data_IF_474528185074
#
_entry.id   IF_474528185074
#
_cell.length_a   1.000
_cell.length_b   1.000
_cell.length_c   1.000
_cell.angle_alpha   90.00
_cell.angle_beta   90.00
_cell.angle_gamma   90.00
#
_symmetry.space_group_name_H-M   'P 1'
#
loop_
_entity.id
_entity.type
_entity.pdbx_description
1 polymer ?
#
# COMPACT_ATOMS: atom_id res chain seq x y z
N UNK A 1 -58.55 50.87 -26.97
CA UNK A 1 -59.90 51.65 -26.47
C UNK A 1 -60.69 50.97 -27.53
N UNK A 2 -62.02 50.84 -26.73
CA UNK A 2 -62.30 51.96 -25.10
C UNK A 2 -62.06 51.04 -23.90
N UNK A 3 -61.24 51.51 -22.88
CA UNK A 3 -62.35 52.44 -22.55
C UNK A 3 -63.43 52.59 -21.47
N UNK A 4 -63.47 52.41 -20.54
CA UNK A 4 -63.46 53.01 -19.05
C UNK A 4 -65.07 53.23 -18.28
N UNK A 5 -65.09 52.43 -17.19
CA UNK A 5 -65.31 53.47 -16.09
C UNK A 5 -65.18 52.92 -14.83
N UNK A 6 -64.71 53.92 -13.85
CA UNK A 6 -65.00 54.16 -12.45
C UNK A 6 -66.01 54.22 -11.45
N UNK A 7 -66.25 53.85 -10.41
CA UNK A 7 -67.06 54.20 -9.49
C UNK A 7 -67.30 53.46 -7.93
N UNK A 8 -66.85 54.11 -6.95
CA UNK A 8 -66.06 53.62 -5.64
C UNK A 8 -67.54 53.75 -4.49
N UNK A 9 -67.35 53.28 -3.68
CA UNK A 9 -67.88 53.18 -1.98
C UNK A 9 -68.99 54.24 -1.70
N UNK A 10 -69.71 54.22 -0.82
CA UNK A 10 -69.63 54.49 0.66
C UNK A 10 -70.71 53.06 1.21
N UNK A 11 -70.42 52.43 2.33
CA UNK A 11 -70.37 52.74 3.76
C UNK A 11 -71.62 53.25 3.95
N UNK A 12 -72.64 52.64 4.98
CA UNK A 12 -73.32 52.42 6.37
C UNK A 12 -73.64 51.96 6.86
N UNK A 13 -73.43 51.70 7.89
CA UNK A 13 -74.00 50.21 9.11
C UNK A 13 -74.98 50.45 9.78
N UNK A 14 -76.16 49.64 10.42
CA UNK A 14 -76.45 49.59 11.40
C UNK A 14 -76.19 48.17 12.05
N UNK A 15 -75.20 48.02 13.17
CA UNK A 15 -75.97 48.04 14.45
C UNK A 15 -76.36 46.55 14.67
N UNK A 16 -75.74 45.79 15.52
CA UNK A 16 -76.16 44.40 16.62
C UNK A 16 -77.31 44.16 16.74
N UNK A 17 -77.76 42.84 16.95
CA UNK A 17 -78.15 42.27 18.37
C UNK A 17 -77.34 41.41 18.89
N UNK A 18 -76.51 41.45 19.51
CA UNK A 18 -76.65 40.66 21.18
C UNK A 18 -77.06 39.72 21.27
N UNK A 19 -75.57 38.46 21.61
CA UNK A 19 -76.00 37.67 22.56
C UNK A 19 -76.30 36.14 22.26
N UNK A 20 -75.93 35.27 22.26
CA UNK A 20 -76.36 33.82 22.37
C UNK A 20 -75.26 32.41 22.04
N UNK A 21 -74.25 31.98 22.62
CA UNK A 21 -73.87 30.62 23.42
C UNK A 21 -72.27 30.66 22.17
N UNK A 22 -71.71 30.02 23.22
CA UNK A 22 -70.24 29.55 23.05
C UNK A 22 -70.34 28.18 22.02
N UNK A 23 -70.11 28.18 20.98
CA UNK A 23 -69.39 26.60 20.15
C UNK A 23 -68.40 26.43 19.80
N UNK A 24 -68.11 26.03 20.71
CA UNK A 24 -66.05 25.33 20.61
C UNK A 24 -66.22 24.45 18.81
N UNK A 25 -66.02 24.94 18.41
CA UNK A 25 -65.20 24.19 17.17
C UNK A 25 -64.07 22.80 17.65
N UNK A 26 -64.43 21.23 17.16
CA UNK A 26 -63.95 20.22 17.83
C UNK A 26 -62.13 20.61 17.23
N UNK A 27 -61.53 20.38 17.80
CA UNK A 27 -59.65 20.16 17.60
C UNK A 27 -59.03 19.05 17.32
N UNK A 28 -59.25 18.73 16.01
CA UNK A 28 -58.88 17.56 15.40
C UNK A 28 -57.39 17.07 16.07
N UNK A 29 -57.18 16.09 16.75
CA UNK A 29 -55.88 15.59 17.37
C UNK A 29 -55.22 14.96 16.37
N UNK A 30 -55.17 15.26 14.82
CA UNK A 30 -53.99 14.63 13.80
C UNK A 30 -52.94 14.92 13.68
N UNK A 31 -52.09 16.53 13.91
CA UNK A 31 -51.17 16.94 13.07
C UNK A 31 -49.94 16.51 13.64
N UNK A 32 -49.62 16.27 15.18
CA UNK A 32 -48.48 15.98 15.82
C UNK A 32 -47.61 14.97 16.24
N UNK A 33 -48.28 14.02 15.68
CA UNK A 33 -47.72 12.93 15.84
C UNK A 33 -47.27 12.05 14.35
N UNK A 34 -47.50 12.86 13.40
CA UNK A 34 -46.75 12.45 12.23
C UNK A 34 -45.38 12.88 12.02
N UNK A 35 -44.85 14.16 12.15
CA UNK A 35 -43.86 15.05 12.17
C UNK A 35 -43.19 14.32 13.27
N UNK A 36 -43.21 13.85 14.41
CA UNK A 36 -42.29 13.48 15.51
C UNK A 36 -42.09 11.95 14.98
N UNK A 37 -42.99 10.73 14.14
CA UNK A 37 -42.25 9.66 13.88
C UNK A 37 -41.18 9.61 12.58
N UNK A 38 -41.41 11.47 11.64
CA UNK A 38 -40.00 11.39 10.55
C UNK A 38 -39.01 11.60 11.16
N UNK A 39 -39.09 12.22 12.12
CA UNK A 39 -37.92 13.18 13.05
C UNK A 39 -37.08 11.95 13.37
N UNK A 40 -37.32 10.97 14.39
CA UNK A 40 -36.98 9.56 14.62
C UNK A 40 -36.05 8.49 13.49
N UNK A 41 -36.96 8.93 12.46
CA UNK A 41 -36.91 7.74 11.64
C UNK A 41 -35.16 8.46 11.26
N UNK A 42 -35.22 9.93 10.51
CA UNK A 42 -34.20 10.48 10.19
C UNK A 42 -33.07 10.51 11.10
N UNK A 43 -33.32 10.57 12.39
CA UNK A 43 -32.07 10.81 13.46
C UNK A 43 -31.47 8.89 13.34
N UNK A 44 -31.94 8.26 12.87
CA UNK A 44 -31.59 6.84 12.89
C UNK A 44 -30.66 6.84 11.86
N UNK A 45 -31.29 7.30 10.61
CA UNK A 45 -30.60 6.64 8.93
C UNK A 45 -29.34 8.00 9.14
N UNK A 46 -29.66 8.76 9.90
CA UNK A 46 -28.24 9.98 9.81
C UNK A 46 -27.20 9.58 10.95
N UNK A 47 -27.22 8.96 12.39
CA UNK A 47 -26.41 8.30 12.38
C UNK A 47 -25.87 6.87 12.22
N UNK A 48 -26.22 6.08 11.11
CA UNK A 48 -25.90 4.89 10.89
C UNK A 48 -24.75 5.05 9.56
N UNK A 49 -25.46 6.48 8.65
CA UNK A 49 -24.57 6.73 7.98
C UNK A 49 -23.09 7.53 8.53
N UNK A 50 -23.65 8.60 9.57
CA UNK A 50 -21.77 8.83 10.54
C UNK A 50 -20.80 7.45 10.32
N UNK A 51 -21.55 6.31 11.14
CA UNK A 51 -20.64 5.53 11.80
C UNK A 51 -20.34 4.96 10.08
N UNK A 52 -21.00 4.64 8.96
CA UNK A 52 -20.30 3.99 7.99
C UNK A 52 -19.49 4.69 6.69
N UNK A 53 -19.48 6.39 7.01
CA UNK A 53 -18.24 6.76 6.79
C UNK A 53 -16.91 6.90 7.61
N UNK A 54 -17.35 7.18 9.13
CA UNK A 54 -16.30 6.78 9.81
C UNK A 54 -15.48 5.75 9.65
N UNK A 55 -16.04 4.61 9.48
CA UNK A 55 -15.49 3.05 9.04
C UNK A 55 -14.69 3.06 7.73
N UNK A 56 -15.04 4.42 6.96
CA UNK A 56 -14.69 4.22 5.53
C UNK A 56 -13.49 4.84 5.59
N UNK A 57 -13.30 6.01 6.05
CA UNK A 57 -12.45 6.83 6.92
C UNK A 57 -11.35 5.68 7.74
N UNK A 58 -11.31 5.27 8.56
CA UNK A 58 -10.36 4.73 9.45
C UNK A 58 -10.05 3.52 8.17
N UNK A 59 -10.41 3.06 7.56
CA UNK A 59 -9.93 1.87 6.88
C UNK A 59 -8.81 2.58 5.56
N UNK A 60 -9.23 3.36 5.17
CA UNK A 60 -8.27 4.50 4.22
C UNK A 60 -7.18 5.05 4.83
N UNK A 61 -7.32 5.60 6.29
CA UNK A 61 -5.69 5.96 7.06
C UNK A 61 -4.84 4.77 7.31
N UNK A 62 -5.69 3.56 7.01
CA UNK A 62 -4.80 2.16 7.20
C UNK A 62 -4.13 2.23 6.02
N UNK A 63 -4.30 2.27 5.02
CA UNK A 63 -3.89 1.81 3.67
C UNK A 63 -2.88 2.73 3.05
N UNK A 64 -2.48 3.82 4.03
CA UNK A 64 -1.30 4.77 3.88
C UNK A 64 0.15 4.05 4.42
N UNK A 65 0.13 3.47 5.30
CA UNK A 65 1.40 2.65 5.76
C UNK A 65 2.23 1.78 5.09
N UNK A 66 1.35 1.28 3.89
CA UNK A 66 1.63 -0.24 2.97
C UNK A 66 2.66 0.73 1.20
N UNK A 67 2.10 2.44 0.77
CA UNK A 67 2.34 2.44 -0.33
C UNK A 67 4.03 2.79 -0.67
N UNK A 68 4.98 2.50 0.50
CA UNK A 68 6.56 2.59 0.20
C UNK A 68 6.97 1.31 -0.65
N UNK A 69 6.51 0.37 0.25
CA UNK A 69 7.33 -0.90 -0.07
C UNK A 69 6.99 -0.95 -1.84
N UNK A 70 5.17 -0.85 -1.64
CA UNK A 70 4.63 -1.40 -2.90
C UNK A 70 5.47 -0.59 -4.08
N UNK A 71 5.37 0.94 -3.92
CA UNK A 71 6.39 1.69 -4.61
C UNK A 71 7.90 1.11 -5.38
N UNK A 72 8.72 0.44 -4.59
CA UNK A 72 9.95 -0.07 -4.90
C UNK A 72 9.63 -1.32 -5.62
N UNK A 73 8.98 -2.28 -4.99
CA UNK A 73 8.61 -3.48 -5.90
C UNK A 73 7.86 -3.62 -7.10
N UNK A 74 6.98 -2.16 -7.74
CA UNK A 74 6.63 -2.32 -8.43
C UNK A 74 7.63 -1.69 -9.70
N UNK A 75 8.97 -1.02 -8.77
CA UNK A 75 9.76 -0.61 -9.68
C UNK A 75 10.85 -1.49 -10.32
N UNK A 76 11.18 -2.67 -9.03
CA UNK A 76 11.48 -3.57 -9.46
C UNK A 76 11.16 -4.95 -10.35
N UNK A 77 9.86 -4.99 -10.49
CA UNK A 77 8.89 -5.94 -11.40
C UNK A 77 8.84 -5.63 -12.93
N UNK A 78 8.74 -4.20 -13.00
CA UNK A 78 8.86 -3.11 -14.25
C UNK A 78 10.10 -2.95 -14.99
N UNK A 79 11.04 -3.18 -14.14
CA UNK A 79 12.51 -3.73 -14.55
C UNK A 79 12.69 -5.28 -15.69
N UNK A 80 12.24 -6.27 -15.18
CA UNK A 80 12.27 -7.47 -15.76
C UNK A 80 11.82 -7.44 -17.15
N UNK A 81 12.59 -7.56 -18.08
CA UNK A 81 12.88 -7.53 -19.31
C UNK A 81 13.22 -6.03 -19.96
N UNK A 82 13.48 -5.09 -19.14
CA UNK A 82 13.78 -4.14 -19.56
C UNK A 82 15.45 -3.85 -19.90
N UNK A 83 15.42 -3.36 -21.17
CA UNK A 83 17.62 -2.95 -21.56
C UNK A 83 18.04 -2.51 -20.63
N UNK A 84 19.46 -2.45 -19.75
CA UNK A 84 20.06 -1.97 -19.21
C UNK A 84 21.04 -0.63 -19.79
N UNK A 85 20.65 0.70 -19.70
CA UNK A 85 21.77 1.14 -20.70
C UNK A 85 22.94 1.22 -20.56
N UNK A 86 24.45 2.18 -21.36
CA UNK A 86 25.51 1.99 -21.03
C UNK A 86 25.92 3.23 -20.32
N UNK A 87 26.43 2.76 -19.24
CA UNK A 87 26.72 3.64 -17.66
C UNK A 87 28.55 3.80 -17.82
N UNK A 88 28.34 4.74 -17.71
CA UNK A 88 30.33 4.75 -17.21
C UNK A 88 30.30 4.88 -16.00
N UNK A 89 30.85 3.92 -15.57
CA UNK A 89 31.44 3.64 -14.15
C UNK A 89 32.87 3.86 -13.61
N UNK A 90 33.72 3.93 -12.33
CA UNK A 90 34.78 3.75 -11.99
C UNK A 90 34.76 2.95 -10.99
N UNK A 91 35.79 1.63 -11.51
CA UNK A 91 35.96 0.64 -10.16
C UNK A 91 37.02 0.86 -9.23
N UNK A 92 36.75 -0.13 -8.54
CA UNK A 92 37.58 0.20 -6.92
C UNK A 92 39.13 0.05 -7.36
N UNK A 93 39.77 0.24 -8.43
CA UNK A 93 41.46 0.70 -8.92
C UNK A 93 41.42 2.27 -9.50
N UNK A 94 40.06 2.89 -9.61
CA UNK A 94 40.38 3.82 -9.83
C UNK A 94 40.34 3.53 -11.64
N UNK A 95 39.64 2.83 -12.28
CA UNK A 95 40.09 2.14 -13.51
C UNK A 95 38.58 3.44 -14.03
N UNK A 96 38.23 3.79 -15.22
CA UNK A 96 37.08 4.17 -16.06
C UNK A 96 36.48 2.52 -16.59
N UNK A 97 35.10 2.86 -16.54
CA UNK A 97 34.96 1.29 -17.51
C UNK A 97 33.31 1.85 -17.91
N UNK A 98 33.27 1.59 -19.20
CA UNK A 98 31.52 1.09 -19.81
C UNK A 98 30.99 0.10 -18.97
N UNK A 99 29.39 0.21 -18.53
CA UNK A 99 28.89 -1.09 -18.27
C UNK A 99 28.79 -2.35 -19.49
N UNK A 100 28.86 -1.76 -20.48
CA UNK A 100 28.15 -2.48 -21.66
C UNK A 100 29.52 -3.46 -21.74
N UNK A 101 30.51 -3.00 -21.42
CA UNK A 101 31.79 -4.39 -21.42
C UNK A 101 31.55 -5.59 -20.95
N UNK A 102 30.70 -5.72 -19.37
CA UNK A 102 30.04 -6.58 -18.94
C UNK A 102 29.04 -7.57 -19.99
N UNK A 103 28.30 -6.65 -21.18
CA UNK A 103 27.21 -7.55 -21.32
C UNK A 103 28.28 -8.42 -22.52
N UNK A 104 27.46 -9.66 -22.99
CA UNK A 104 27.83 -11.23 -23.04
C UNK A 104 27.79 -12.24 -22.48
N UNK A 105 27.66 -12.08 -21.52
CA UNK A 105 28.06 -12.66 -20.16
C UNK A 105 26.76 -11.85 -19.06
N UNK A 106 25.54 -12.46 -18.03
CA UNK A 106 25.22 -12.61 -17.33
C UNK A 106 26.06 -11.82 -16.19
N UNK A 107 25.38 -11.15 -15.53
CA UNK A 107 25.93 -10.14 -14.58
C UNK A 107 24.64 -9.84 -13.65
N UNK A 108 25.89 -10.03 -11.69
CA UNK A 108 24.64 -9.98 -11.14
C UNK A 108 25.26 -8.53 -10.80
N UNK A 109 23.63 -7.76 -10.49
CA UNK A 109 23.94 -6.33 -9.97
C UNK A 109 23.59 -6.20 -8.63
N UNK A 110 24.65 -5.88 -7.58
CA UNK A 110 24.43 -5.30 -6.39
C UNK A 110 24.61 -4.00 -5.87
N UNK A 111 23.22 -2.90 -5.37
CA UNK A 111 23.65 -1.91 -4.81
C UNK A 111 23.95 -1.90 -3.57
N UNK A 112 24.51 -1.19 -3.08
CA UNK A 112 24.95 -1.10 -1.69
C UNK A 112 25.81 0.06 -1.42
N UNK A 113 25.73 0.67 0.05
CA UNK A 113 25.97 1.81 0.21
C UNK A 113 27.12 1.77 1.53
N UNK A 114 28.71 1.77 1.35
CA UNK A 114 30.06 1.81 1.83
C UNK A 114 29.58 1.85 3.49
N UNK A 115 29.14 2.93 3.86
CA UNK A 115 28.78 3.79 5.29
C UNK A 115 27.69 2.62 6.09
N UNK A 116 26.99 1.56 5.51
CA UNK A 116 25.90 0.94 6.01
C UNK A 116 26.22 -0.27 6.94
N UNK A 117 25.97 0.22 8.03
CA UNK A 117 26.88 -1.21 9.47
C UNK A 117 25.84 -2.39 9.39
N UNK A 118 24.90 -2.82 8.95
CA UNK A 118 24.80 -3.94 9.32
C UNK A 118 24.15 -4.77 7.80
N UNK A 119 22.74 -4.41 7.32
CA UNK A 119 22.17 -4.52 6.15
C UNK A 119 22.99 -5.12 5.41
N UNK A 120 24.25 -4.04 4.21
CA UNK A 120 24.75 -4.23 3.23
C UNK A 120 25.68 -5.22 3.58
N UNK A 121 26.58 -5.30 4.52
CA UNK A 121 27.76 -6.09 4.88
C UNK A 121 26.67 -7.39 4.81
N UNK A 122 25.76 -7.62 5.10
CA UNK A 122 24.98 -9.40 5.61
C UNK A 122 24.39 -9.54 4.28
N UNK A 123 23.63 -8.60 3.15
CA UNK A 123 23.45 -8.95 1.82
C UNK A 123 24.84 -9.05 1.01
N UNK A 124 25.44 -8.99 0.87
CA UNK A 124 27.35 -9.15 0.36
C UNK A 124 27.99 -10.18 0.77
N UNK A 125 28.08 -11.06 2.04
CA UNK A 125 28.22 -12.09 2.63
C UNK A 125 27.13 -13.17 2.14
N UNK A 126 26.21 -12.99 2.39
CA UNK A 126 25.12 -14.06 1.54
C UNK A 126 25.25 -14.10 0.26
N UNK A 127 25.45 -13.22 -0.73
CA UNK A 127 25.76 -13.07 -1.94
C UNK A 127 27.05 -13.91 -2.42
N UNK A 128 28.06 -13.41 -1.49
CA UNK A 128 29.20 -14.84 -1.65
C UNK A 128 29.05 -15.78 -0.97
N UNK A 129 28.45 -15.94 -0.49
CA UNK A 129 27.92 -17.50 0.24
C UNK A 129 27.34 -18.52 -0.92
N UNK A 130 26.35 -17.87 -1.57
CA UNK A 130 25.91 -18.50 -2.98
C UNK A 130 26.55 -18.49 -3.88
N UNK A 131 27.34 -17.52 -4.24
CA UNK A 131 28.23 -17.88 -5.42
C UNK A 131 29.35 -18.75 -5.33
N UNK A 132 30.14 -18.96 -3.85
CA UNK A 132 30.75 -20.06 -3.94
C UNK A 132 29.95 -21.45 -3.64
N UNK A 133 29.00 -21.46 -3.14
CA UNK A 133 28.50 -22.81 -3.42
C UNK A 133 27.91 -23.16 -4.90
N UNK A 134 27.41 -22.14 -5.85
CA UNK A 134 27.08 -22.46 -7.12
C UNK A 134 28.50 -22.76 -7.66
N UNK A 135 29.81 -22.54 -6.96
CA UNK A 135 30.82 -23.48 -7.40
C UNK A 135 31.68 -22.33 -8.46
N UNK A 136 32.60 -23.15 -9.57
CA UNK A 136 33.59 -21.96 -10.59
C UNK A 136 32.95 -21.15 -11.47
N UNK A 137 31.20 -21.09 -11.51
CA UNK A 137 30.83 -20.09 -12.37
C UNK A 137 30.93 -18.59 -12.60
N UNK A 138 31.76 -18.24 -11.21
CA UNK A 138 31.83 -17.20 -11.14
C UNK A 138 33.43 -16.59 -11.84
N UNK A 139 33.07 -15.40 -12.99
CA UNK A 139 34.21 -15.38 -14.10
C UNK A 139 34.16 -15.99 -15.37
N UNK A 140 33.87 -17.25 -15.47
CA UNK A 140 33.95 -18.04 -16.51
C UNK A 140 32.46 -17.80 -17.02
N UNK A 141 31.33 -18.11 -16.44
CA UNK A 141 29.96 -17.88 -16.60
C UNK A 141 29.05 -16.31 -16.73
N UNK A 142 29.52 -15.57 -15.72
CA UNK A 142 28.91 -14.75 -14.94
C UNK A 142 29.96 -13.59 -14.49
N UNK A 143 29.49 -12.67 -14.63
CA UNK A 143 30.00 -11.92 -13.45
C UNK A 143 29.41 -10.90 -12.52
N UNK A 144 29.95 -10.37 -11.21
CA UNK A 144 29.10 -9.39 -10.32
C UNK A 144 29.92 -8.51 -10.30
N UNK A 145 29.00 -7.41 -10.13
CA UNK A 145 29.45 -5.87 -10.32
C UNK A 145 28.27 -5.57 -8.62
N UNK A 146 29.33 -5.22 -8.14
CA UNK A 146 28.52 -3.89 -6.87
C UNK A 146 28.99 -2.39 -6.99
N UNK A 147 27.77 -2.03 -7.10
CA UNK A 147 27.83 -0.38 -7.07
C UNK A 147 27.37 0.17 -6.08
N UNK A 148 27.77 1.31 -5.11
CA UNK A 148 28.31 2.12 -4.12
C UNK A 148 26.83 3.35 -4.76
N UNK A 149 25.56 3.53 -4.21
CA UNK A 149 24.69 4.16 -4.56
C UNK A 149 24.56 5.99 -3.36
N UNK A 150 25.55 5.74 -2.58
CA UNK A 150 26.09 6.73 -1.68
C UNK A 150 26.91 8.01 -2.44
N UNK A 151 26.72 8.44 -3.45
CA UNK A 151 27.26 8.95 -4.73
C UNK A 151 28.50 10.16 -3.74
N UNK A 152 28.23 10.73 -2.82
CA UNK A 152 28.88 11.57 -1.85
C UNK A 152 30.19 10.87 -0.96
N UNK A 153 30.03 9.45 -0.94
CA UNK A 153 30.99 9.05 -0.05
C UNK A 153 31.83 7.88 -0.52
N UNK A 154 30.98 6.80 -1.19
CA UNK A 154 31.42 5.26 -1.88
C UNK A 154 32.60 6.00 -3.04
N UNK A 155 33.33 6.33 -2.65
CA UNK A 155 34.56 6.19 -3.52
C UNK A 155 35.42 5.35 -3.96
N UNK A 156 35.96 5.32 -4.81
CA UNK A 156 36.86 3.87 -5.48
C UNK A 156 37.77 3.29 -3.55
N UNK A 157 37.83 3.81 -3.57
CA UNK A 157 38.92 3.53 -2.15
C UNK A 157 37.89 3.26 -1.39
N UNK A 158 37.03 3.68 -0.80
CA UNK A 158 35.64 3.36 0.14
C UNK A 158 35.24 1.33 -0.51
N UNK A 159 35.25 1.70 -1.94
CA UNK A 159 34.51 0.17 -2.43
C UNK A 159 35.46 -0.72 -2.48
N UNK A 160 37.07 -0.30 -2.49
CA UNK A 160 37.82 -1.76 -2.43
C UNK A 160 38.19 -2.08 -1.13
N UNK A 161 38.15 -1.07 -0.32
CA UNK A 161 38.16 -1.31 1.44
C UNK A 161 36.45 -2.43 2.07
N UNK A 162 35.64 -2.01 1.14
CA UNK A 162 34.95 -2.33 1.32
C UNK A 162 34.54 -4.31 0.72
N UNK A 163 35.30 -4.28 -0.65
CA UNK A 163 35.07 -5.38 -1.70
C UNK A 163 36.42 -6.20 -1.22
N UNK A 164 37.43 -5.65 -0.30
CA UNK A 164 38.28 -7.04 0.48
C UNK A 164 37.66 -7.53 1.60
N UNK A 165 36.68 -7.14 1.94
CA UNK A 165 36.24 -8.04 2.97
C UNK A 165 35.22 -9.43 2.48
N UNK A 166 35.34 -9.10 1.12
CA UNK A 166 33.86 -10.09 0.64
C UNK A 166 34.39 -10.86 -0.43
N UNK A 167 35.12 -10.39 -1.67
CA UNK A 167 35.30 -10.57 -2.93
C UNK A 167 37.19 -11.75 -2.58
N UNK A 168 37.29 -12.19 -3.19
CA UNK A 168 38.64 -12.88 -3.16
C UNK A 168 39.23 -12.64 -4.08
N UNK A 169 38.97 -12.25 -5.34
CA UNK A 169 39.69 -11.05 -6.23
C UNK A 169 38.82 -10.60 -6.97
N UNK A 170 39.53 -9.32 -7.34
CA UNK A 170 38.32 -8.66 -8.58
C UNK A 170 38.83 -8.54 -9.43
N UNK A 171 38.61 -9.72 -10.12
CA UNK A 171 38.45 -9.77 -11.50
C UNK A 171 37.28 -10.29 -12.21
N UNK A 172 36.59 -11.01 -11.46
CA UNK A 172 35.10 -11.51 -11.33
C UNK A 172 34.11 -10.67 -10.74
N UNK A 173 34.57 -9.84 -10.00
CA UNK A 173 33.58 -9.36 -8.64
C UNK A 173 34.27 -7.84 -8.79
N UNK A 174 33.24 -6.88 -9.68
CA UNK A 174 34.08 -5.50 -9.57
C UNK A 174 33.20 -5.22 -8.69
N UNK A 175 33.70 -3.41 -7.50
CA UNK A 175 32.99 -2.82 -7.26
C UNK A 175 32.77 -1.48 -7.90
N UNK A 176 31.94 -0.42 -8.08
CA UNK A 176 31.60 0.65 -8.71
C UNK A 176 31.01 1.75 -8.32
N UNK A 177 31.66 3.16 -8.10
CA UNK A 177 31.34 4.31 -8.14
C UNK A 177 30.84 4.70 -9.34
N UNK A 178 29.69 5.76 -9.17
CA UNK A 178 29.73 6.93 -10.12
C UNK A 178 28.81 8.36 -9.64
N UNK A 179 28.67 9.01 -10.73
CA UNK A 179 28.25 10.18 -10.16
C UNK A 179 26.39 10.33 -10.05
N UNK A 180 26.10 11.16 -9.22
CA UNK A 180 24.63 10.81 -9.29
C UNK A 180 23.62 10.35 -9.85
N UNK A 181 23.97 11.01 -10.85
CA UNK A 181 22.58 11.15 -12.57
C UNK A 181 22.89 9.71 -12.75
N UNK A 182 24.20 9.14 -12.85
CA UNK A 182 24.72 8.03 -13.72
C UNK A 182 23.75 6.86 -12.93
N UNK A 183 24.31 6.77 -11.79
CA UNK A 183 23.62 6.14 -10.31
C UNK A 183 22.28 6.31 -10.28
N UNK A 184 21.32 6.93 -10.65
CA UNK A 184 19.78 7.28 -10.42
C UNK A 184 18.97 6.57 -11.91
N UNK A 185 20.09 6.93 -12.94
CA UNK A 185 19.69 6.15 -14.36
C UNK A 185 19.94 4.74 -14.55
N UNK A 186 21.22 4.64 -13.85
CA UNK A 186 21.32 3.00 -13.72
C UNK A 186 20.35 2.28 -12.72
N UNK A 187 20.01 2.66 -11.30
CA UNK A 187 19.20 2.39 -10.35
C UNK A 187 17.51 2.50 -11.38
N UNK A 188 17.14 3.32 -12.01
CA UNK A 188 16.28 3.52 -12.72
C UNK A 188 15.66 2.43 -13.53
N UNK A 189 17.17 1.98 -14.72
CA UNK A 189 16.71 0.72 -15.47
C UNK A 189 16.94 -0.79 -14.75
N UNK A 190 17.84 -1.01 -13.66
CA UNK A 190 17.94 -2.00 -13.36
C UNK A 190 16.35 -2.30 -12.28
N UNK A 191 15.70 -1.36 -11.96
CA UNK A 191 14.67 -1.19 -11.16
C UNK A 191 14.83 -1.20 -9.47
N UNK A 192 16.06 -0.63 -9.03
CA UNK A 192 16.67 -0.58 -7.64
C UNK A 192 15.87 0.51 -7.54
N UNK A 193 14.97 0.88 -6.52
CA UNK A 193 14.49 2.39 -5.73
C UNK A 193 15.34 2.50 -5.19
N UNK A 194 15.73 3.81 -4.37
CA UNK A 194 16.30 4.31 -3.11
C UNK A 194 15.46 5.43 -3.00
N UNK A 195 15.68 6.05 -1.87
CA UNK A 195 15.36 7.29 -1.23
C UNK A 195 16.25 7.86 0.07
N UNK A 196 16.68 8.95 -0.35
CA UNK A 196 17.75 9.29 0.94
C UNK A 196 16.65 9.75 2.04
N UNK A 197 16.85 9.45 3.08
CA UNK A 197 16.00 9.95 4.34
C UNK A 197 17.11 10.24 5.75
N UNK A 198 16.46 10.90 6.65
CA UNK A 198 17.43 11.13 7.86
C UNK A 198 17.98 10.33 8.55
N UNK A 199 18.36 9.19 8.38
CA UNK A 199 18.29 7.46 9.30
C UNK A 199 19.66 6.85 8.34
N UNK A 200 19.92 7.59 6.71
CA UNK A 200 20.42 6.71 5.54
C UNK A 200 19.21 6.94 4.29
N UNK A 201 19.35 5.51 3.74
CA UNK A 201 18.84 5.16 2.76
C UNK A 201 17.67 4.38 2.74
N UNK A 202 16.26 4.60 2.25
CA UNK A 202 15.87 3.43 2.44
C UNK A 202 15.11 2.73 0.60
N UNK A 203 15.19 1.87 0.71
CA UNK A 203 15.44 0.98 -0.11
C UNK A 203 15.35 -0.52 0.05
N UNK A 204 14.65 -1.24 -1.42
CA UNK A 204 14.70 -2.88 -1.37
C UNK A 204 15.96 -3.52 -1.21
N UNK A 205 16.06 -4.44 -0.23
CA UNK A 205 17.14 -5.50 -0.36
C UNK A 205 16.67 -6.32 -1.27
N UNK A 206 17.78 -6.07 -2.26
CA UNK A 206 17.98 -6.93 -3.72
C UNK A 206 19.29 -6.90 -3.92
N UNK A 207 19.46 -8.62 -5.29
CA UNK A 207 19.92 -8.41 -6.00
C UNK A 207 19.53 -8.40 -7.81
N UNK A 208 20.22 -7.53 -8.92
CA UNK A 208 19.67 -7.85 -9.88
C UNK A 208 20.84 -8.70 -10.83
N UNK A 209 19.69 -9.84 -11.75
CA UNK A 209 20.23 -10.63 -12.74
C UNK A 209 20.11 -9.91 -14.07
N UNK A 210 21.30 -9.18 -14.59
CA UNK A 210 20.94 -8.83 -16.38
C UNK A 210 21.56 -10.21 -16.97
N UNK A 211 21.06 -10.12 -18.01
CA UNK A 211 21.20 -11.39 -19.45
C UNK A 211 22.21 -10.91 -20.11
N UNK A 212 22.92 -11.28 -20.70
CA UNK A 212 24.12 -11.56 -21.68
C UNK A 212 23.72 -10.47 -22.72
N UNK A 213 22.12 -10.05 -22.62
CA UNK A 213 21.69 -9.13 -24.06
C UNK A 213 21.72 -7.92 -22.97
N UNK A 214 21.99 -7.94 -21.86
CA UNK A 214 21.79 -6.80 -21.50
C UNK A 214 20.72 -6.18 -20.83
N UNK A 215 19.28 -7.70 -20.72
CA UNK A 215 18.64 -7.04 -20.30
C UNK A 215 18.35 -7.77 -19.02
N UNK A 216 17.20 -6.84 -18.09
CA UNK A 216 17.01 -7.86 -16.56
C UNK A 216 16.13 -9.05 -16.96
N UNK A 217 17.10 -9.83 -16.25
CA UNK A 217 16.14 -11.13 -15.89
C UNK A 217 15.26 -11.97 -15.11
N UNK A 218 15.93 -10.96 -13.82
CA UNK A 218 15.19 -11.50 -12.42
C UNK A 218 15.87 -10.38 -11.09
N UNK A 219 14.48 -10.35 -10.51
CA UNK A 219 15.75 -9.52 -9.17
C UNK A 219 14.72 -10.70 -8.05
N UNK A 220 15.60 -10.98 -7.41
CA UNK A 220 15.77 -11.18 -6.04
C UNK A 220 16.33 -10.84 -5.26
N UNK A 221 15.04 -10.86 -3.91
CA UNK A 221 14.72 -10.03 -3.19
C UNK A 221 15.40 -10.94 -1.37
N UNK A 222 15.30 -9.92 -0.58
CA UNK A 222 16.05 -10.33 0.68
C UNK A 222 17.44 -9.94 0.91
N UNK A 223 17.96 -10.67 2.36
CA UNK A 223 19.34 -10.71 1.78
C UNK A 223 19.91 -11.56 2.35
N UNK A 224 19.30 -12.49 2.29
CA UNK A 224 19.59 -14.40 2.14
C UNK A 224 19.28 -14.93 0.60
N UNK A 225 20.29 -15.50 0.01
CA UNK A 225 20.12 -15.73 -1.00
C UNK A 225 20.68 -17.45 -1.70
N UNK A 226 19.91 -17.90 -1.98
CA UNK A 226 19.93 -19.50 -2.78
C UNK A 226 21.42 -19.68 -3.89
N UNK A 227 22.00 -20.58 -3.70
CA UNK A 227 22.76 -20.62 -5.09
C UNK A 227 22.10 -20.74 -6.40
N UNK A 228 20.29 -21.81 -6.16
CA UNK A 228 19.59 -21.68 -7.11
C UNK A 228 19.03 -20.33 -7.64
N UNK A 229 18.38 -19.28 -6.84
CA UNK A 229 17.94 -18.46 -6.94
C UNK A 229 19.29 -17.81 -8.15
N UNK A 230 19.80 -17.63 -7.61
CA UNK A 230 21.21 -16.74 -8.70
C UNK A 230 21.62 -17.29 -10.23
N UNK A 231 21.80 -19.02 -10.05
CA UNK A 231 21.93 -19.34 -10.97
C UNK A 231 20.53 -20.02 -11.93
N UNK A 232 19.53 -20.07 -11.62
CA UNK A 232 18.55 -20.71 -12.52
C UNK A 232 18.10 -19.37 -13.59
N UNK A 233 18.22 -17.92 -13.34
CA UNK A 233 18.24 -16.65 -14.00
C UNK A 233 19.15 -16.34 -15.10
N UNK A 234 20.65 -16.79 -14.46
CA UNK A 234 22.11 -16.98 -15.05
C UNK A 234 21.67 -18.23 -16.44
N UNK A 235 21.71 -19.53 -16.02
CA UNK A 235 21.04 -20.10 -17.38
C UNK A 235 20.39 -19.67 -17.98
N UNK A 236 19.22 -19.56 -17.96
CA UNK A 236 18.10 -18.50 -18.59
C UNK A 236 19.08 -17.75 -19.23
N UNK A 237 19.56 -16.94 -19.26
CA UNK A 237 20.07 -15.98 -19.71
C UNK A 237 21.36 -16.45 -20.97
N UNK A 238 21.85 -17.55 -20.65
CA UNK A 238 22.71 -19.04 -21.72
C UNK A 238 21.81 -18.89 -22.27
N UNK A 239 21.11 -20.24 -22.19
CA UNK A 239 20.36 -20.90 -23.20
C UNK A 239 19.45 -19.47 -23.70
N UNK A 240 19.24 -18.15 -23.47
CA UNK A 240 18.61 -17.54 -24.48
C UNK A 240 17.15 -17.37 -24.16
N UNK A 241 16.46 -18.01 -23.14
CA UNK A 241 15.48 -18.04 -22.70
C UNK A 241 14.77 -16.63 -22.41
N UNK A 242 13.79 -16.17 -22.54
CA UNK A 242 13.27 -14.39 -22.54
C UNK A 242 12.87 -14.43 -20.65
N UNK A 243 13.50 -13.83 -20.65
CA UNK A 243 12.77 -13.38 -18.73
C UNK A 243 10.84 -13.20 -18.70
N UNK A 244 10.94 -13.91 -17.82
CA UNK A 244 9.74 -14.30 -17.18
C UNK A 244 9.14 -12.69 -15.90
N UNK A 245 8.57 -12.19 -16.89
CA UNK A 245 7.71 -10.68 -15.82
C UNK A 245 6.95 -11.01 -14.79
N UNK A 246 6.46 -12.34 -14.67
CA UNK A 246 5.48 -12.82 -13.85
C UNK A 246 6.80 -12.91 -12.34
N UNK A 247 5.84 -12.04 -11.01
CA UNK A 247 6.29 -13.00 -9.61
C UNK A 247 5.58 -14.27 -9.52
N UNK A 248 6.46 -14.98 -9.23
CA UNK A 248 5.82 -16.08 -8.53
C UNK A 248 5.21 -15.56 -7.23
N UNK A 249 3.69 -16.87 -7.22
CA UNK A 249 2.56 -16.01 -6.08
C UNK A 249 3.18 -16.07 -4.69
N UNK A 250 4.15 -16.97 -4.63
CA UNK A 250 5.15 -17.31 -3.69
C UNK A 250 6.27 -16.03 -3.03
N UNK A 251 6.71 -15.58 -4.15
CA UNK A 251 7.56 -13.89 -4.00
C UNK A 251 6.72 -13.14 -3.70
N UNK A 252 5.53 -12.52 -3.60
CA UNK A 252 4.78 -11.45 -3.34
C UNK A 252 4.08 -12.48 -2.01
N UNK A 253 3.93 -13.27 -1.62
CA UNK A 253 3.53 -13.70 -0.06
C UNK A 253 4.74 -13.78 1.08
N UNK A 254 6.04 -14.23 0.60
CA UNK A 254 6.88 -13.41 1.15
C UNK A 254 7.21 -12.31 1.27
N UNK A 255 6.99 -11.29 0.83
CA UNK A 255 6.88 -10.21 0.90
C UNK A 255 5.42 -8.95 2.20
N UNK A 256 4.75 -9.82 1.78
CA UNK A 256 3.37 -9.66 1.85
C UNK A 256 2.95 -9.06 3.54
N UNK A 257 3.49 -11.38 3.55
CA UNK A 257 3.51 -11.79 5.25
C UNK A 257 4.66 -11.73 5.94
N UNK A 258 5.55 -11.74 5.28
CA UNK A 258 6.89 -12.51 6.68
C UNK A 258 7.56 -10.96 6.57
N UNK A 259 8.10 -10.67 7.69
CA UNK A 259 9.07 -9.81 8.15
C UNK A 259 10.39 -9.84 8.64
N UNK A 260 11.70 -10.14 7.35
CA UNK A 260 12.87 -10.34 7.38
C UNK A 260 13.44 -10.31 8.86
N UNK A 261 13.94 -11.16 9.40
CA UNK A 261 14.68 -11.21 10.68
C UNK A 261 16.19 -11.19 10.35
N UNK A 262 16.98 -9.79 10.46
CA UNK A 262 18.16 -10.39 9.74
C UNK A 262 19.09 -10.64 11.32
N UNK A 263 18.67 -11.11 12.37
CA UNK A 263 19.52 -11.93 13.01
C UNK A 263 19.37 -13.22 13.26
N UNK A 264 18.35 -13.96 12.65
CA UNK A 264 18.18 -15.22 12.11
C UNK A 264 18.07 -16.16 11.02
N UNK A 265 18.30 -15.09 9.88
CA UNK A 265 18.27 -15.29 8.43
C UNK A 265 17.14 -16.00 7.93
N UNK A 266 15.80 -15.42 9.00
CA UNK A 266 14.68 -16.82 8.68
C UNK A 266 13.78 -15.33 8.07
N UNK A 267 13.10 -15.43 7.25
CA UNK A 267 11.48 -14.46 7.00
C UNK A 267 10.51 -15.11 8.07
N UNK A 268 10.29 -13.88 9.06
CA UNK A 268 9.10 -14.41 10.39
C UNK A 268 8.22 -13.84 9.79
N UNK A 269 7.11 -14.38 10.04
CA UNK A 269 5.66 -14.15 10.13
C UNK A 269 5.61 -12.08 10.68
N UNK A 270 4.98 -11.57 10.09
CA UNK A 270 4.79 -10.26 10.42
C UNK A 270 3.85 -10.50 11.41
N UNK A 271 4.19 -10.59 12.99
CA UNK A 271 3.29 -10.59 13.84
C UNK A 271 2.38 -9.08 13.89
N UNK A 272 3.18 -7.92 13.58
CA UNK A 272 2.68 -6.74 13.40
C UNK A 272 1.39 -6.92 12.78
N UNK A 273 1.47 -7.04 11.39
CA UNK A 273 0.51 -7.23 9.75
C UNK A 273 -0.38 -8.45 10.55
N UNK A 274 0.00 -9.39 11.28
CA UNK A 274 -1.80 -10.24 11.69
C UNK A 274 -2.02 -9.85 13.09
N UNK A 275 -1.60 -9.04 13.51
CA UNK A 275 -2.10 -8.63 15.12
C UNK A 275 -2.93 -7.52 14.18
N UNK A 276 -2.63 -6.66 13.64
CA UNK A 276 -3.53 -5.44 12.94
C UNK A 276 -4.69 -5.71 12.26
N UNK A 277 -4.64 -6.88 11.47
CA UNK A 277 -5.67 -7.43 10.43
C UNK A 277 -6.51 -8.31 11.93
N UNK A 278 -6.03 -8.83 12.71
CA UNK A 278 -7.03 -9.29 13.79
C UNK A 278 -7.53 -8.59 14.44
N UNK A 279 -7.14 -7.24 14.99
CA UNK A 279 -7.56 -5.86 15.77
C UNK A 279 -8.74 -5.50 14.86
N UNK A 280 -8.23 -5.04 13.38
CA UNK A 280 -9.41 -4.93 13.02
C UNK A 280 -10.68 -6.05 12.44
N UNK A 281 -10.69 -6.77 12.21
CA UNK A 281 -11.51 -7.54 12.27
C UNK A 281 -12.11 -8.33 13.29
N UNK A 282 -12.14 -7.98 14.83
CA UNK A 282 -12.38 -7.88 16.46
C UNK A 282 -13.22 -6.72 16.03
N UNK A 283 -12.59 -5.40 15.54
CA UNK A 283 -13.36 -4.16 15.47
C UNK A 283 -14.70 -4.13 15.06
N UNK A 284 -14.50 -5.09 13.56
CA UNK A 284 -15.36 -5.48 12.26
C UNK A 284 -16.69 -5.86 13.33
N UNK A 285 -15.98 -6.92 13.60
CA UNK A 285 -17.00 -8.36 14.01
C UNK A 285 -17.96 -7.11 15.41
N UNK A 286 -17.30 -6.71 16.45
CA UNK A 286 -17.69 -5.88 17.58
C UNK A 286 -19.00 -4.79 16.79
N UNK A 287 -18.73 -4.43 16.06
CA UNK A 287 -19.46 -3.06 15.05
C UNK A 287 -20.37 -3.97 14.51
N UNK A 288 -20.34 -4.88 14.23
CA UNK A 288 -21.31 -5.30 13.34
C UNK A 288 -22.48 -5.82 13.71
N UNK A 289 -22.13 -6.81 15.20
CA UNK A 289 -22.71 -6.77 16.18
C UNK A 289 -23.39 -6.43 17.24
N UNK A 290 -22.96 -4.54 17.37
CA UNK A 290 -23.42 -3.66 17.70
C UNK A 290 -24.98 -3.22 16.77
N UNK A 291 -24.14 -2.88 15.45
CA UNK A 291 -24.91 -2.55 14.28
C UNK A 291 -26.53 -4.07 14.52
N UNK A 292 -26.10 -4.47 14.60
CA UNK A 292 -26.80 -6.08 14.15
C UNK A 292 -28.40 -5.92 15.99
N UNK A 293 -27.81 -5.07 17.06
CA UNK A 293 -27.83 -5.06 18.68
C UNK A 293 -29.00 -3.95 18.31
N UNK A 294 -28.60 -2.82 17.70
CA UNK A 294 -29.19 -1.58 17.57
C UNK A 294 -30.42 -2.22 17.25
N UNK A 295 -30.44 -3.00 15.35
CA UNK A 295 -31.83 -3.27 14.91
C UNK A 295 -32.38 -3.66 15.20
N UNK A 296 -32.14 -5.30 16.38
CA UNK A 296 -33.32 -5.89 16.90
C UNK A 296 -33.59 -5.29 18.07
N UNK A 297 -32.96 -4.32 18.99
CA UNK A 297 -33.56 -3.41 19.94
C UNK A 297 -34.34 -2.73 19.77
N UNK A 298 -34.34 -1.74 18.61
CA UNK A 298 -35.25 -0.96 17.75
C UNK A 298 -36.70 -1.58 17.12
N UNK A 299 -36.57 -3.04 16.18
CA UNK A 299 -37.51 -3.83 16.04
C UNK A 299 -38.32 -4.35 17.22
N UNK A 300 -37.38 -4.67 18.52
CA UNK A 300 -38.25 -4.76 19.77
C UNK A 300 -39.80 -3.59 20.02
N UNK A 301 -38.72 -2.60 20.07
CA UNK A 301 -39.20 -1.29 21.15
C UNK A 301 -40.90 -1.05 19.29
N UNK A 302 -40.20 -1.32 18.55
CA UNK A 302 -41.39 -1.20 17.56
C UNK A 302 -42.73 -2.37 17.97
N UNK A 303 -42.54 -3.10 17.69
CA UNK A 303 -43.19 -4.21 18.39
C UNK A 303 -44.11 -4.18 19.74
N UNK A 304 -43.57 -3.97 20.76
CA UNK A 304 -44.33 -3.39 21.65
C UNK A 304 -44.91 -2.04 22.04
N UNK A 305 -44.47 -1.25 20.91
CA UNK A 305 -45.81 0.07 20.66
C UNK A 305 -46.60 -0.47 19.69
N UNK A 306 -46.40 -1.31 18.90
CA UNK A 306 -47.63 -2.02 18.18
C UNK A 306 -48.16 -2.33 18.92
N UNK A 307 -48.00 -3.53 19.57
CA UNK A 307 -48.97 -4.38 20.57
C UNK A 307 -49.53 -3.58 21.68
N UNK A 308 -49.06 -2.58 22.24
CA UNK A 308 -49.81 -1.66 23.22
C UNK A 308 -51.02 -0.87 21.81
N UNK A 309 -50.57 -0.73 21.11
CA UNK A 309 -51.62 0.50 20.69
C UNK A 309 -53.49 -0.22 19.76
N UNK A 310 -52.50 -1.96 19.72
CA UNK A 310 -54.02 -3.05 19.32
C UNK A 310 -54.30 -3.18 20.64
N UNK A 311 -54.10 -3.38 21.75
CA UNK A 311 -54.11 -3.09 23.07
C UNK A 311 -55.18 -1.95 23.15
N UNK A 312 -54.72 -0.79 23.09
CA UNK A 312 -55.81 0.54 23.65
C UNK A 312 -56.93 1.11 22.64
N UNK A 313 -56.45 -0.06 21.48
CA UNK A 313 -57.85 0.41 20.00
C UNK A 313 -59.12 -0.45 20.86
N UNK A 314 -58.07 -1.76 21.03
CA UNK A 314 -59.58 -2.74 21.55
C UNK A 314 -60.60 -2.48 22.42
N UNK A 315 -59.48 -2.04 23.69
CA UNK A 315 -60.24 -1.32 24.99
C UNK A 315 -61.12 0.14 24.77
N UNK A 316 -60.94 0.52 23.90
CA UNK A 316 -61.18 1.56 23.09
C UNK A 316 -62.95 1.29 22.11
N UNK A 317 -62.44 0.43 21.38
CA UNK A 317 -64.00 -0.76 20.79
C UNK A 317 -64.68 -1.27 21.67
N UNK A 318 -64.30 -1.32 22.85
CA UNK A 318 -65.06 -2.72 23.81
C UNK A 318 -65.92 -1.46 24.74
N UNK A 319 -65.88 -0.37 24.52
CA UNK A 319 -66.61 0.71 25.55
C UNK A 319 -67.88 1.16 25.27
N UNK A 320 -68.10 1.30 23.55
CA UNK A 320 -69.18 1.72 22.87
C UNK A 320 -70.30 0.39 22.70
#
# INVERSE_FOLDING_TARGET
MPETDEKTIPLTFPLFPSAGKEGVLPSYPGGEREGRMLKTLGARLRRSLGLAVFFLLLLAAFSHASQGDEKKLRAAEEAVGRSVGDYALVDQDGNGFKLSRYFGKPLVVSFIYTRCGHICPTLTMSLKAALEEAGAGLGAKFNVLTVGFDAENDTPEALKAYGCKFAADFKSWKFAAADKETLDSMARDIGFYYERTNRGFDHLNMVSIVGRDGKVYKQVYGINFSSEEILEPIDYSLLGIPPKATPGVIDKLKLFCFTYDPITGEYKPDYGMFMRLFLIAAAQAALLFFVIYLFKSAREADKKTAGRREVELKNKISIF
#
